data_IF_175931710056
#
_entry.id   IF_175931710056
#
_cell.length_a   1.000
_cell.length_b   1.000
_cell.length_c   1.000
_cell.angle_alpha   90.00
_cell.angle_beta   90.00
_cell.angle_gamma   90.00
#
_symmetry.space_group_name_H-M   'P 1'
#
loop_
_entity.id
_entity.type
_entity.pdbx_description
1 polymer ?
#
# COMPACT_ATOMS: atom_id res chain seq x y z
N UNK A 1 21.66 -25.26 9.40
CA UNK A 1 22.01 -24.00 8.63
C UNK A 1 21.73 -22.73 9.24
N UNK A 2 20.10 -22.52 9.33
CA UNK A 2 19.29 -21.43 9.98
C UNK A 2 20.01 -20.99 10.86
N UNK A 3 20.67 -22.12 12.20
CA UNK A 3 20.75 -21.52 13.31
C UNK A 3 22.24 -20.98 13.60
N UNK A 4 22.79 -21.59 12.58
CA UNK A 4 24.39 -21.61 12.26
C UNK A 4 25.07 -20.15 11.88
N UNK A 5 24.35 -19.32 10.98
CA UNK A 5 24.03 -18.29 10.08
C UNK A 5 23.93 -17.39 11.57
N UNK A 6 23.65 -17.35 12.54
CA UNK A 6 23.12 -16.46 13.22
C UNK A 6 24.01 -16.68 14.46
N UNK A 7 25.20 -17.49 14.41
CA UNK A 7 25.80 -17.76 15.91
C UNK A 7 27.48 -17.32 15.41
N UNK A 8 28.40 -17.02 15.76
CA UNK A 8 29.88 -16.96 15.97
C UNK A 8 30.82 -18.35 15.24
N UNK A 9 31.02 -17.75 14.14
CA UNK A 9 31.84 -18.67 13.65
C UNK A 9 33.34 -18.53 13.61
N UNK A 10 33.61 -17.54 13.80
CA UNK A 10 34.58 -16.55 14.00
C UNK A 10 35.61 -17.42 15.02
N UNK A 11 36.54 -17.83 14.78
CA UNK A 11 37.86 -18.30 15.52
C UNK A 11 38.76 -16.47 15.69
N UNK A 12 39.32 -16.44 16.60
CA UNK A 12 40.27 -15.67 16.79
C UNK A 12 41.23 -14.90 15.58
N UNK A 13 41.66 -14.25 16.11
CA UNK A 13 42.92 -13.59 15.24
C UNK A 13 44.26 -14.34 16.09
N UNK A 14 45.02 -14.97 14.86
CA UNK A 14 46.14 -15.14 15.11
C UNK A 14 47.58 -13.91 15.35
N UNK A 15 48.52 -14.38 15.57
CA UNK A 15 49.22 -13.34 15.37
C UNK A 15 49.74 -12.38 14.06
N UNK A 16 49.04 -13.20 13.63
CA UNK A 16 48.63 -12.50 12.42
C UNK A 16 47.58 -11.43 11.71
N UNK A 17 46.93 -11.11 12.56
CA UNK A 17 45.73 -10.97 12.75
C UNK A 17 44.22 -11.43 11.92
N UNK A 18 44.65 -12.20 11.95
CA UNK A 18 44.08 -13.24 10.41
C UNK A 18 42.80 -13.74 11.12
N UNK A 19 41.29 -13.61 11.31
CA UNK A 19 40.09 -14.67 11.55
C UNK A 19 40.58 -15.81 11.46
N UNK A 20 39.62 -16.54 11.95
CA UNK A 20 40.04 -18.47 11.59
C UNK A 20 38.86 -18.86 12.20
N UNK A 21 38.40 -20.06 10.91
CA UNK A 21 37.05 -20.23 11.11
C UNK A 21 37.04 -21.68 12.18
N UNK A 22 35.73 -21.52 13.07
CA UNK A 22 35.36 -22.70 13.19
C UNK A 22 35.27 -24.18 12.77
N UNK A 23 36.06 -25.43 13.21
CA UNK A 23 35.59 -26.41 12.13
C UNK A 23 33.78 -26.85 12.04
N UNK A 24 33.74 -27.06 11.25
CA UNK A 24 32.16 -27.62 10.68
C UNK A 24 31.39 -28.29 11.53
N UNK A 25 31.66 -29.47 12.22
CA UNK A 25 31.99 -30.42 13.19
C UNK A 25 31.17 -30.23 14.08
N UNK A 26 31.60 -28.85 14.60
CA UNK A 26 32.05 -28.12 16.19
C UNK A 26 30.53 -26.77 16.20
N UNK A 27 29.99 -26.65 15.14
CA UNK A 27 28.64 -25.82 14.91
C UNK A 27 26.97 -26.79 15.27
N UNK A 28 26.69 -26.09 15.68
CA UNK A 28 26.40 -24.59 16.18
C UNK A 28 27.12 -24.24 17.58
N UNK A 29 27.99 -22.86 17.24
CA UNK A 29 28.59 -22.45 18.81
C UNK A 29 27.66 -21.96 19.35
N UNK A 30 27.39 -22.45 20.78
CA UNK A 30 26.23 -21.69 21.89
C UNK A 30 26.64 -20.43 22.78
N UNK A 31 26.64 -19.48 22.24
CA UNK A 31 26.59 -18.44 23.38
C UNK A 31 26.65 -18.84 24.43
N UNK A 32 27.73 -18.52 25.33
CA UNK A 32 27.66 -18.32 27.00
C UNK A 32 26.38 -17.71 27.53
N UNK A 33 26.31 -18.23 28.93
CA UNK A 33 25.26 -16.95 29.99
C UNK A 33 26.46 -15.81 30.14
N UNK A 34 26.04 -14.55 30.17
CA UNK A 34 26.64 -13.63 30.65
C UNK A 34 25.49 -12.71 31.67
N UNK A 35 25.96 -12.25 32.76
CA UNK A 35 25.49 -11.53 33.93
C UNK A 35 24.66 -10.28 33.52
N UNK A 36 25.27 -9.44 32.13
CA UNK A 36 25.05 -8.53 31.79
C UNK A 36 25.19 -8.25 29.87
N UNK A 37 23.89 -7.83 29.84
CA UNK A 37 23.54 -7.93 28.24
C UNK A 37 24.11 -5.97 27.95
N UNK A 38 25.23 -5.20 28.30
CA UNK A 38 25.56 -4.07 28.55
C UNK A 38 26.93 -4.30 27.92
N UNK A 39 27.86 -3.10 27.22
CA UNK A 39 28.98 -3.29 26.45
C UNK A 39 29.98 -3.25 28.10
N UNK A 40 31.30 -3.62 28.37
CA UNK A 40 31.67 -3.79 29.39
C UNK A 40 32.54 -2.02 29.39
N UNK A 41 33.19 -1.54 30.91
CA UNK A 41 33.90 -0.91 31.28
C UNK A 41 34.42 -0.42 29.56
N UNK A 42 35.48 -1.20 29.46
CA UNK A 42 36.53 -0.87 28.17
C UNK A 42 35.46 -0.94 26.73
N UNK A 43 34.11 -0.78 26.69
CA UNK A 43 33.25 -0.27 25.84
C UNK A 43 33.27 -1.85 24.83
N UNK A 44 33.97 -3.21 25.38
CA UNK A 44 33.69 -4.32 24.33
C UNK A 44 32.42 -4.59 24.01
N UNK A 45 32.03 -5.35 23.27
CA UNK A 45 30.25 -6.02 23.49
C UNK A 45 29.91 -7.09 23.92
N UNK A 46 28.66 -7.13 24.61
CA UNK A 46 28.29 -8.17 25.95
C UNK A 46 28.66 -9.38 26.36
N UNK A 47 29.48 -9.52 25.05
CA UNK A 47 30.20 -11.00 25.20
C UNK A 47 32.06 -10.84 25.65
N UNK A 48 31.76 -9.66 25.89
CA UNK A 48 32.98 -9.49 26.77
C UNK A 48 33.35 -9.96 28.00
N UNK A 49 31.96 -10.06 28.52
CA UNK A 49 31.41 -10.26 30.29
C UNK A 49 31.76 -11.92 30.32
N UNK A 50 31.86 -12.09 29.11
CA UNK A 50 32.07 -13.94 29.09
C UNK A 50 33.34 -14.41 29.84
N UNK A 51 33.15 -15.29 31.04
CA UNK A 51 34.09 -16.18 31.05
C UNK A 51 34.93 -17.51 31.04
N UNK A 52 33.82 -18.10 29.54
CA UNK A 52 34.06 -19.08 28.98
C UNK A 52 33.87 -18.66 27.69
N UNK A 53 34.45 -17.99 26.92
CA UNK A 53 34.73 -16.85 25.54
C UNK A 53 36.14 -17.55 24.44
N UNK A 54 37.05 -18.52 24.81
CA UNK A 54 37.89 -18.64 23.99
C UNK A 54 37.90 -20.20 23.55
N UNK A 55 38.78 -20.32 21.89
CA UNK A 55 38.77 -21.54 21.78
C UNK A 55 40.49 -21.96 21.44
N UNK A 56 40.19 -23.27 22.31
CA UNK A 56 40.88 -24.43 22.60
C UNK A 56 41.11 -25.20 20.97
N UNK A 57 42.66 -25.21 20.81
CA UNK A 57 42.54 -25.46 19.06
C UNK A 57 43.08 -26.97 19.15
N UNK A 58 43.66 -27.34 20.31
CA UNK A 58 44.15 -28.66 20.57
C UNK A 58 42.88 -29.80 20.92
N UNK A 59 41.86 -29.20 21.85
CA UNK A 59 41.03 -29.82 22.50
C UNK A 59 39.87 -29.72 21.52
N UNK A 60 40.01 -28.90 20.87
CA UNK A 60 38.44 -28.56 19.62
C UNK A 60 37.52 -28.27 20.75
N UNK A 61 37.32 -27.22 21.87
CA UNK A 61 36.22 -26.45 22.59
C UNK A 61 36.36 -25.41 23.19
N UNK A 62 35.15 -24.90 23.24
CA UNK A 62 34.78 -23.59 23.83
C UNK A 62 35.45 -24.03 25.47
N UNK A 63 36.81 -23.19 26.32
CA UNK A 63 37.26 -22.94 27.29
C UNK A 63 36.96 -21.59 27.94
N UNK A 64 37.78 -21.29 28.98
CA UNK A 64 37.69 -19.91 29.56
C UNK A 64 38.88 -19.16 29.27
N UNK A 65 38.54 -17.58 29.30
CA UNK A 65 39.11 -16.51 28.64
C UNK A 65 40.58 -16.19 29.32
N UNK A 66 40.60 -16.68 30.54
CA UNK A 66 41.45 -16.42 31.31
C UNK A 66 42.99 -17.34 30.86
N UNK A 67 42.66 -18.43 30.47
CA UNK A 67 43.43 -19.24 29.85
C UNK A 67 44.22 -19.14 27.86
N UNK A 68 43.82 -18.10 27.64
CA UNK A 68 44.38 -17.51 26.71
C UNK A 68 45.53 -17.16 26.05
N UNK A 69 46.56 -18.46 25.56
CA UNK A 69 48.00 -17.87 25.64
C UNK A 69 48.28 -17.49 23.92
N UNK A 70 47.54 -17.59 23.05
CA UNK A 70 47.94 -16.76 21.74
C UNK A 70 48.27 -17.86 20.83
N UNK A 71 48.51 -19.16 21.49
CA UNK A 71 49.63 -20.43 20.43
C UNK A 71 48.73 -21.06 20.21
N UNK A 72 47.81 -21.78 21.38
CA UNK A 72 46.74 -23.08 21.27
C UNK A 72 45.19 -22.72 21.67
N UNK A 73 45.10 -21.81 22.60
CA UNK A 73 44.35 -21.21 22.91
C UNK A 73 43.80 -19.50 22.32
N UNK A 74 42.67 -19.24 21.77
CA UNK A 74 42.54 -18.02 21.15
C UNK A 74 41.21 -17.68 21.33
N UNK A 75 41.03 -16.27 21.36
CA UNK A 75 40.25 -15.34 21.66
C UNK A 75 39.14 -15.71 21.16
N UNK A 76 37.79 -15.99 20.89
CA UNK A 76 36.72 -15.90 19.89
C UNK A 76 36.25 -14.13 20.40
N UNK A 77 35.57 -13.79 19.03
CA UNK A 77 35.14 -13.14 18.48
C UNK A 77 33.78 -12.73 19.35
N UNK A 78 34.03 -11.39 19.82
CA UNK A 78 32.70 -11.03 20.77
C UNK A 78 31.53 -10.46 20.10
N UNK A 79 31.66 -9.72 19.03
CA UNK A 79 30.42 -9.68 17.98
C UNK A 79 29.61 -10.87 17.59
N UNK A 80 28.43 -11.23 17.79
CA UNK A 80 27.33 -12.16 16.64
C UNK A 80 27.52 -11.41 15.62
N UNK A 81 26.86 -12.48 14.07
CA UNK A 81 27.13 -12.12 13.03
C UNK A 81 25.46 -10.86 13.16
N UNK A 82 25.60 -9.61 12.35
CA UNK A 82 24.54 -8.73 12.14
C UNK A 82 23.32 -9.87 11.99
N UNK A 83 22.14 -9.13 12.96
CA UNK A 83 20.67 -9.48 12.63
C UNK A 83 19.76 -9.96 11.24
N UNK A 84 20.86 -8.88 10.35
CA UNK A 84 20.43 -8.94 9.03
C UNK A 84 20.19 -10.13 8.39
N UNK A 85 21.60 -11.14 8.77
CA UNK A 85 21.92 -12.02 7.74
C UNK A 85 20.90 -13.00 7.59
N UNK A 86 19.81 -13.41 8.68
CA UNK A 86 18.83 -14.10 8.54
C UNK A 86 18.07 -13.86 7.31
N UNK A 87 17.24 -12.63 7.97
CA UNK A 87 16.66 -11.65 7.07
C UNK A 87 16.83 -11.31 5.44
N UNK A 88 18.31 -11.44 5.04
CA UNK A 88 19.10 -10.89 3.96
C UNK A 88 18.95 -12.41 3.14
N UNK A 89 18.95 -13.73 3.43
CA UNK A 89 18.46 -14.54 3.02
C UNK A 89 17.59 -15.72 3.16
N UNK A 90 16.67 -14.92 3.31
CA UNK A 90 15.15 -15.60 3.74
C UNK A 90 13.95 -16.63 3.21
N UNK A 91 14.25 -15.54 1.85
CA UNK A 91 13.58 -15.86 0.31
C UNK A 91 13.64 -17.69 -0.06
N UNK A 92 15.31 -17.89 0.10
CA UNK A 92 16.21 -19.31 0.02
C UNK A 92 15.73 -20.12 0.99
N UNK A 93 15.39 -20.16 2.32
CA UNK A 93 14.98 -20.80 3.02
C UNK A 93 12.86 -20.98 2.99
N UNK A 94 12.50 -19.98 2.41
CA UNK A 94 10.87 -20.24 2.22
C UNK A 94 10.64 -21.15 0.85
N UNK A 95 11.90 -21.18 -0.69
CA UNK A 95 11.81 -22.14 -1.22
C UNK A 95 11.26 -23.71 -0.81
N UNK A 96 12.29 -24.09 0.34
CA UNK A 96 12.95 -25.18 1.32
C UNK A 96 12.52 -25.26 2.42
N UNK A 97 11.38 -25.02 3.02
CA UNK A 97 11.36 -24.62 4.81
C UNK A 97 11.52 -25.43 5.86
N UNK A 98 11.23 -26.85 5.31
CA UNK A 98 11.99 -28.26 6.24
C UNK A 98 13.42 -28.91 5.63
N UNK A 99 14.31 -28.68 5.28
CA UNK A 99 15.38 -28.92 4.62
C UNK A 99 16.17 -28.74 5.82
N UNK A 100 16.64 -29.99 6.59
CA UNK A 100 17.22 -29.77 7.92
C UNK A 100 18.89 -29.48 7.32
N UNK A 101 19.22 -30.43 6.15
CA UNK A 101 20.87 -30.41 5.58
C UNK A 101 21.45 -29.39 4.56
N UNK A 102 20.65 -28.65 4.11
CA UNK A 102 20.96 -27.32 3.52
C UNK A 102 19.53 -26.41 3.27
N UNK A 103 20.55 -24.96 3.27
CA UNK A 103 19.57 -23.52 2.78
C UNK A 103 18.51 -23.88 2.27
N UNK A 104 19.42 -24.33 0.60
CA UNK A 104 17.99 -25.06 -0.07
C UNK A 104 18.53 -25.96 -0.56
N UNK A 105 17.94 -27.01 -1.20
CA UNK A 105 18.20 -28.32 -2.04
C UNK A 105 18.49 -27.34 -3.48
N UNK A 106 19.32 -28.09 -4.30
CA UNK A 106 19.67 -27.80 -5.03
C UNK A 106 18.70 -27.48 -6.71
N UNK A 107 17.72 -29.41 -6.49
CA UNK A 107 16.80 -28.85 -7.21
C UNK A 107 15.59 -28.41 -6.87
N UNK A 108 15.42 -27.81 -5.60
CA UNK A 108 14.31 -27.37 -5.36
C UNK A 108 15.06 -25.07 -6.20
N UNK A 109 16.24 -24.99 -5.61
CA UNK A 109 16.67 -24.08 -6.25
C UNK A 109 17.13 -23.73 -7.56
N UNK A 110 17.14 -24.59 -8.43
CA UNK A 110 16.79 -25.10 -9.89
C UNK A 110 15.27 -24.67 -10.40
N UNK A 111 14.56 -25.34 -9.54
CA UNK A 111 13.05 -25.15 -9.89
C UNK A 111 12.35 -23.89 -9.46
N UNK A 112 12.32 -23.31 -8.64
CA UNK A 112 12.02 -21.89 -8.42
C UNK A 112 12.73 -20.70 -8.73
N UNK A 113 14.41 -21.00 -8.58
CA UNK A 113 15.28 -20.12 -9.45
C UNK A 113 15.17 -18.73 -8.42
N UNK A 114 15.03 -17.64 -9.07
CA UNK A 114 15.18 -16.11 -8.43
C UNK A 114 13.65 -15.89 -8.42
N UNK A 115 13.49 -14.79 -7.49
CA UNK A 115 11.94 -14.15 -6.77
C UNK A 115 11.76 -14.02 -7.83
N UNK A 116 10.24 -13.97 -8.96
CA UNK A 116 9.55 -13.32 -9.46
C UNK A 116 9.15 -11.81 -9.74
N UNK A 117 8.82 -11.54 -8.16
CA UNK A 117 8.10 -10.12 -7.73
C UNK A 117 8.53 -10.04 -6.02
N UNK A 118 9.55 -9.05 -6.39
CA UNK A 118 9.74 -8.53 -4.64
C UNK A 118 9.15 -7.48 -4.50
N UNK A 119 8.03 -7.32 -3.53
CA UNK A 119 7.65 -6.12 -3.03
C UNK A 119 8.30 -5.49 -1.74
N UNK A 120 8.44 -4.31 -1.17
CA UNK A 120 8.95 -4.19 -0.29
C UNK A 120 9.09 -2.31 -0.26
N UNK A 121 9.15 -1.98 1.25
CA UNK A 121 9.50 -0.45 1.46
C UNK A 121 10.58 0.58 1.02
N UNK A 122 10.37 1.72 0.72
CA UNK A 122 11.74 2.24 0.29
C UNK A 122 13.16 2.41 1.07
N UNK A 123 12.57 1.99 2.40
CA UNK A 123 13.15 2.23 3.96
C UNK A 123 14.12 1.21 3.48
N UNK A 124 13.94 -0.21 3.01
CA UNK A 124 15.05 -1.12 2.95
C UNK A 124 16.16 -0.83 2.02
N UNK A 125 16.04 -0.11 1.06
CA UNK A 125 16.96 0.24 -0.14
C UNK A 125 18.31 0.21 0.32
N UNK A 126 18.33 0.91 1.44
CA UNK A 126 19.95 0.57 1.83
C UNK A 126 20.44 -0.38 3.35
N UNK A 127 19.18 -1.05 3.24
CA UNK A 127 19.51 -2.22 4.45
C UNK A 127 19.28 -3.71 3.30
N UNK A 128 18.38 -4.06 3.70
CA UNK A 128 17.88 -5.37 3.46
C UNK A 128 17.99 -5.67 1.84
N UNK A 129 17.74 -4.82 0.71
CA UNK A 129 18.19 -4.79 -0.51
C UNK A 129 19.96 -5.57 -0.66
N UNK A 130 20.46 -4.26 -0.32
CA UNK A 130 21.65 -4.84 -0.74
C UNK A 130 22.31 -6.03 0.01
N UNK A 131 21.72 -5.74 1.10
CA UNK A 131 22.32 -7.21 1.56
C UNK A 131 21.73 -8.66 0.99
N UNK A 132 20.76 -8.28 1.00
CA UNK A 132 20.16 -9.82 -0.22
C UNK A 132 20.62 -10.09 -0.78
N UNK A 133 21.16 -8.87 -2.05
CA UNK A 133 21.70 -9.00 -3.27
C UNK A 133 23.12 -9.58 -2.72
N UNK A 134 23.91 -8.74 -1.78
CA UNK A 134 25.38 -9.66 -1.35
C UNK A 134 25.20 -10.72 -1.26
N UNK A 135 24.63 -11.12 -0.58
CA UNK A 135 24.36 -12.66 -0.02
C UNK A 135 24.02 -13.22 -1.37
N UNK A 136 23.22 -13.09 -2.00
CA UNK A 136 22.60 -14.15 -3.00
C UNK A 136 24.03 -14.33 -3.83
N UNK A 137 24.21 -12.83 -4.30
CA UNK A 137 26.24 -13.32 -5.11
C UNK A 137 26.85 -14.02 -4.23
N UNK A 138 27.04 -13.79 -3.39
CA UNK A 138 28.06 -14.77 -2.26
C UNK A 138 27.81 -16.13 -2.66
N UNK A 139 26.41 -16.29 -2.66
CA UNK A 139 26.10 -17.86 -2.24
C UNK A 139 26.23 -18.56 -3.62
N UNK A 140 26.29 -17.78 -5.13
CA UNK A 140 26.20 -17.90 -6.36
C UNK A 140 27.55 -17.91 -6.65
N UNK A 141 28.88 -17.32 -6.12
CA UNK A 141 29.98 -17.60 -6.10
C UNK A 141 30.83 -19.00 -5.66
N UNK A 142 29.96 -19.14 -4.56
CA UNK A 142 29.93 -20.82 -3.95
C UNK A 142 29.78 -21.33 -4.91
N UNK A 143 28.63 -21.50 -5.77
CA UNK A 143 27.80 -23.04 -6.27
C UNK A 143 26.49 -22.96 -5.71
N UNK A 144 26.31 -22.67 -4.52
CA UNK A 144 24.99 -22.86 -3.43
C UNK A 144 23.84 -22.73 -4.55
N UNK A 145 23.66 -21.08 -5.19
CA UNK A 145 22.00 -21.10 -5.55
C UNK A 145 22.53 -20.94 -7.24
N UNK A 146 22.02 -21.15 -8.24
CA UNK A 146 21.90 -21.05 -9.54
C UNK A 146 22.03 -19.76 -9.79
N UNK A 147 21.01 -18.73 -9.46
CA UNK A 147 21.21 -17.26 -10.14
C UNK A 147 21.61 -16.42 -9.60
N UNK A 148 22.37 -15.39 -10.07
CA UNK A 148 23.13 -14.13 -9.85
C UNK A 148 22.47 -13.14 -8.86
N UNK A 149 21.77 -12.95 -9.39
CA UNK A 149 20.76 -11.81 -8.67
C UNK A 149 19.34 -12.66 -8.38
N UNK A 150 18.93 -11.60 -6.77
CA UNK A 150 17.57 -12.62 -6.30
C UNK A 150 16.57 -12.67 -6.91
N UNK A 151 16.46 -11.59 -7.41
CA UNK A 151 14.92 -10.74 -7.86
C UNK A 151 14.43 -10.36 -9.18
N UNK A 152 14.01 -11.02 -9.95
CA UNK A 152 13.59 -10.81 -10.88
C UNK A 152 12.93 -9.20 -11.38
N UNK A 153 12.17 -9.01 -10.80
CA UNK A 153 11.09 -7.59 -10.73
C UNK A 153 11.43 -7.12 -8.79
N UNK A 154 11.35 -6.09 -8.71
CA UNK A 154 11.50 -5.20 -7.81
C UNK A 154 10.51 -4.18 -7.67
N UNK A 155 9.58 -3.84 -6.67
CA UNK A 155 9.08 -2.52 -6.46
C UNK A 155 8.93 -2.31 -4.80
N UNK A 156 9.78 -1.01 -5.28
CA UNK A 156 9.56 -0.23 -3.95
C UNK A 156 8.48 0.60 -3.60
N UNK A 157 7.74 0.27 -2.50
CA UNK A 157 6.48 0.94 -2.16
C UNK A 157 7.17 2.77 -1.84
N UNK A 158 6.32 3.25 -1.74
CA UNK A 158 6.15 4.78 -1.37
C UNK A 158 6.15 4.45 0.21
N UNK A 159 6.30 5.70 0.81
CA UNK A 159 5.97 5.50 2.70
C UNK A 159 4.95 6.68 2.72
N UNK A 160 3.87 5.87 3.62
CA UNK A 160 2.73 6.77 3.75
C UNK A 160 3.31 8.12 4.99
N UNK A 161 2.84 9.15 4.90
CA UNK A 161 3.46 10.50 5.52
C UNK A 161 2.77 10.53 6.93
N UNK A 162 3.26 10.98 7.42
CA UNK A 162 2.26 11.95 8.30
C UNK A 162 1.60 13.15 8.62
N UNK A 163 0.75 13.70 8.69
CA UNK A 163 0.23 15.02 8.72
C UNK A 163 0.73 16.10 10.33
N UNK A 164 2.10 16.41 10.20
CA UNK A 164 2.09 17.12 11.53
C UNK A 164 1.65 17.96 11.45
N UNK A 165 0.91 18.55 12.80
CA UNK A 165 0.17 19.70 13.28
C UNK A 165 1.42 20.83 14.27
N UNK A 166 0.92 21.76 13.75
CA UNK A 166 2.15 22.64 15.19
C UNK A 166 1.37 23.79 15.92
N UNK A 167 1.54 23.87 17.08
CA UNK A 167 1.53 25.32 17.74
C UNK A 167 2.55 26.08 17.84
N UNK A 168 2.53 27.38 17.98
CA UNK A 168 3.37 28.17 17.72
C UNK A 168 3.53 28.98 19.29
N UNK A 169 4.59 28.59 19.97
CA UNK A 169 5.16 29.22 21.76
C UNK A 169 5.17 30.54 21.33
N UNK A 170 5.17 31.30 21.88
CA UNK A 170 5.56 33.09 22.16
C UNK A 170 7.14 32.89 23.21
N UNK A 171 8.05 33.17 22.14
CA UNK A 171 9.13 32.92 23.46
C UNK A 171 9.79 33.48 24.65
N UNK A 172 9.79 32.59 25.71
CA UNK A 172 10.12 33.34 27.21
C UNK A 172 8.90 33.18 27.51
N UNK A 173 7.43 32.52 26.72
CA UNK A 173 6.31 32.48 27.61
C UNK A 173 5.72 31.06 27.72
N UNK A 174 4.57 30.95 28.25
CA UNK A 174 3.28 30.23 28.02
C UNK A 174 2.27 30.64 27.21
N UNK A 175 2.47 31.31 26.02
CA UNK A 175 1.04 31.65 25.56
C UNK A 175 1.83 31.01 24.21
N UNK A 176 0.49 30.51 23.70
CA UNK A 176 0.31 30.29 22.34
C UNK A 176 -0.58 31.13 21.08
N UNK A 177 0.08 31.39 20.00
CA UNK A 177 -0.73 32.05 18.50
C UNK A 177 -0.66 31.73 17.54
N UNK A 178 -1.92 31.87 17.26
CA UNK A 178 -2.69 31.11 15.93
C UNK A 178 -1.97 31.09 14.80
N UNK A 179 -1.71 30.17 14.25
CA UNK A 179 -1.19 30.12 12.80
C UNK A 179 -0.98 31.56 12.32
N UNK A 180 -2.31 32.39 11.81
CA UNK A 180 -2.39 33.27 11.10
C UNK A 180 -1.56 34.96 11.60
N UNK A 181 -1.53 34.45 12.87
CA UNK A 181 -1.40 35.89 13.72
C UNK A 181 0.26 35.82 14.24
N UNK A 182 0.62 34.26 14.18
CA UNK A 182 2.39 34.47 14.73
C UNK A 182 3.02 35.09 14.14
N UNK A 183 3.03 35.81 12.86
CA UNK A 183 4.17 36.74 12.21
C UNK A 183 4.39 37.65 13.29
N UNK A 184 3.14 38.44 13.93
CA UNK A 184 3.12 38.91 14.89
C UNK A 184 3.71 38.85 16.10
N UNK A 185 4.63 38.21 16.59
CA UNK A 185 5.73 37.60 17.48
C UNK A 185 6.58 36.65 17.25
N UNK A 186 7.94 36.85 17.85
CA UNK A 186 8.82 35.99 18.17
C UNK A 186 8.04 34.51 18.28
N UNK A 187 8.61 33.71 17.95
CA UNK A 187 7.80 32.23 17.68
C UNK A 187 8.60 30.78 17.71
N UNK A 188 8.37 30.00 18.80
CA UNK A 188 8.90 28.29 18.81
C UNK A 188 7.69 27.53 18.10
N UNK A 189 7.74 27.02 16.81
CA UNK A 189 6.69 25.94 16.49
C UNK A 189 7.15 24.85 17.21
N UNK A 190 5.88 23.82 17.85
CA UNK A 190 5.90 23.00 18.45
C UNK A 190 5.24 21.58 17.83
N UNK A 191 5.38 20.24 17.52
CA UNK A 191 4.75 19.35 17.21
C UNK A 191 3.51 18.93 18.08
N UNK A 192 2.36 18.86 17.82
CA UNK A 192 1.46 18.41 19.13
C UNK A 192 0.50 17.52 18.11
N UNK A 193 0.29 16.15 19.21
CA UNK A 193 -0.72 15.36 19.15
C UNK A 193 -2.02 15.52 17.91
N UNK A 194 -1.85 14.64 16.57
CA UNK A 194 -2.61 14.53 15.54
C UNK A 194 -4.09 14.56 16.50
N UNK A 195 -4.43 13.76 17.25
CA UNK A 195 -5.66 13.37 17.77
C UNK A 195 -6.34 14.24 18.55
N UNK A 196 -5.61 15.40 18.81
CA UNK A 196 -6.67 16.94 19.72
C UNK A 196 -6.19 17.70 18.39
N UNK A 197 -5.98 17.73 16.74
CA UNK A 197 -6.37 18.50 16.10
C UNK A 197 -7.55 18.01 15.16
N UNK A 198 -8.52 18.97 14.79
CA UNK A 198 -9.58 18.87 13.87
C UNK A 198 -9.65 19.90 12.64
N UNK A 199 -9.72 19.35 11.98
CA UNK A 199 -9.64 19.93 10.85
C UNK A 199 -8.61 21.92 10.91
N UNK A 200 -7.80 21.68 10.97
CA UNK A 200 -6.25 22.07 11.84
C UNK A 200 -6.83 23.32 12.91
N UNK A 201 -8.01 22.68 14.00
CA UNK A 201 -8.49 23.66 14.67
C UNK A 201 -7.87 22.66 15.95
N UNK A 202 -7.20 23.28 16.76
CA UNK A 202 -6.55 22.70 17.87
C UNK A 202 -7.99 22.67 19.04
N UNK A 203 -7.94 21.50 19.80
CA UNK A 203 -8.81 21.41 21.13
C UNK A 203 -7.87 21.55 22.29
N UNK A 204 -8.48 23.03 22.97
CA UNK A 204 -7.68 23.91 23.59
C UNK A 204 -7.22 23.28 25.09
N UNK A 205 -8.69 22.40 25.28
CA UNK A 205 -9.10 21.81 26.56
C UNK A 205 -8.25 20.31 26.35
N UNK A 206 -7.93 19.41 25.73
CA UNK A 206 -7.14 18.46 25.73
C UNK A 206 -5.59 18.91 25.04
N UNK A 207 -5.29 20.08 24.90
CA UNK A 207 -3.87 20.42 24.66
C UNK A 207 -2.97 20.57 25.92
N UNK A 208 -4.19 21.15 26.81
CA UNK A 208 -4.00 21.77 28.40
C UNK A 208 -3.53 20.50 29.33
N UNK A 209 -4.30 19.82 29.20
CA UNK A 209 -4.36 18.01 29.69
C UNK A 209 -3.24 17.33 29.15
N UNK A 210 -2.49 17.59 28.25
CA UNK A 210 -1.78 17.04 26.93
C UNK A 210 -0.50 16.41 27.71
N UNK A 211 0.06 17.90 28.64
CA UNK A 211 1.07 17.61 29.36
C UNK A 211 1.37 18.93 30.59
N UNK A 212 1.90 18.15 31.75
CA UNK A 212 1.51 19.05 32.60
C UNK A 212 2.07 20.62 32.54
N UNK A 213 3.10 20.58 31.69
CA UNK A 213 3.59 22.00 31.52
C UNK A 213 2.92 22.98 30.55
N UNK A 214 1.70 22.58 30.25
CA UNK A 214 0.61 23.24 29.00
C UNK A 214 -0.51 23.41 30.08
N UNK A 215 -0.70 22.99 31.62
CA UNK A 215 -1.97 23.51 32.15
C UNK A 215 -2.41 24.44 32.13
N UNK A 216 -1.90 25.27 32.30
CA UNK A 216 -1.70 26.83 32.55
C UNK A 216 -1.62 27.92 31.30
N UNK A 217 -1.72 27.37 30.21
CA UNK A 217 -1.16 27.83 28.50
C UNK A 217 -2.34 28.65 28.59
N UNK A 218 -1.81 29.89 27.45
CA UNK A 218 -2.94 31.23 27.14
C UNK A 218 -2.12 31.04 25.80
N UNK A 219 -3.91 31.19 25.73
CA UNK A 219 -4.28 31.42 24.21
C UNK A 219 -4.56 32.64 22.86
N UNK A 220 -3.68 32.80 22.02
CA UNK A 220 -3.97 34.30 21.30
C UNK A 220 -5.14 33.54 19.42
N UNK A 221 -5.74 33.87 19.44
CA UNK A 221 -6.69 33.38 18.99
C UNK A 221 -7.88 33.93 17.75
N UNK A 222 -7.93 33.98 16.82
CA UNK A 222 -8.40 34.20 15.40
C UNK A 222 -9.67 33.15 15.42
N UNK A 223 -10.83 34.67 15.52
CA UNK A 223 -12.30 34.06 15.47
C UNK A 223 -12.42 33.59 16.69
N UNK A 224 -12.03 33.15 17.82
CA UNK A 224 -12.50 32.09 18.81
C UNK A 224 -11.59 30.79 18.77
N UNK A 225 -10.87 30.57 17.54
CA UNK A 225 -10.40 29.35 17.66
C UNK A 225 -8.82 29.62 17.50
N UNK A 226 -8.40 28.46 18.14
CA UNK A 226 -7.03 28.25 17.16
C UNK A 226 -6.57 27.64 16.42
N UNK A 227 -6.06 27.95 15.21
CA UNK A 227 -5.63 27.33 14.19
C UNK A 227 -4.03 27.10 14.05
N UNK A 228 -4.17 25.87 14.04
CA UNK A 228 -2.35 25.02 13.93
C UNK A 228 -2.31 25.24 12.73
N UNK A 229 -0.90 25.47 12.64
CA UNK A 229 0.03 24.96 10.93
C UNK A 229 0.40 23.67 11.03
N UNK A 230 0.60 22.98 9.84
CA UNK A 230 0.76 21.92 9.70
C UNK A 230 1.66 21.76 8.43
N UNK A 231 2.41 20.58 8.50
CA UNK A 231 3.44 20.02 7.53
C UNK A 231 3.67 18.21 7.16
N UNK A 232 3.60 17.83 6.27
CA UNK A 232 3.77 16.50 5.67
C UNK A 232 5.57 16.48 6.44
N UNK A 233 5.54 15.44 7.06
CA UNK A 233 6.67 14.50 7.06
C UNK A 233 6.35 13.01 7.54
N UNK A 234 7.63 12.54 7.50
CA UNK A 234 7.54 10.76 8.30
C UNK A 234 7.14 10.89 9.57
N UNK A 235 6.07 9.46 9.48
CA UNK A 235 5.21 9.49 10.66
C UNK A 235 6.12 9.12 11.66
N UNK A 236 6.64 9.48 13.01
CA UNK A 236 7.15 9.21 14.19
C UNK A 236 6.81 9.70 15.19
N UNK A 237 6.71 8.67 16.44
CA UNK A 237 6.35 8.91 17.97
C UNK A 237 6.71 10.50 18.11
N UNK A 238 7.70 10.71 17.84
CA UNK A 238 8.39 12.45 18.46
C UNK A 238 8.15 13.24 17.93
N UNK A 239 7.09 13.06 16.26
CA UNK A 239 6.54 14.18 15.50
C UNK A 239 4.70 14.02 16.16
N UNK A 240 4.51 13.42 16.71
CA UNK A 240 3.13 13.21 17.41
C UNK A 240 2.10 13.09 16.15
N UNK A 241 2.59 12.47 15.51
CA UNK A 241 1.90 12.45 14.01
C UNK A 241 1.81 10.69 13.51
N UNK A 242 1.22 10.24 14.17
CA UNK A 242 1.40 8.85 14.10
C UNK A 242 -0.17 8.62 14.30
N UNK A 243 -0.48 8.02 12.92
CA UNK A 243 -2.18 6.91 12.92
C UNK A 243 -2.10 6.01 13.26
N UNK A 244 -2.71 5.36 14.15
CA UNK A 244 -2.83 3.78 14.84
C UNK A 244 -3.93 3.14 14.01
N UNK A 245 -3.31 1.98 13.53
CA UNK A 245 -4.16 1.11 12.33
C UNK A 245 -5.69 0.65 13.06
N UNK A 246 -5.10 0.66 14.48
CA UNK A 246 -6.13 -0.64 15.38
C UNK A 246 -7.75 0.85 15.75
N UNK A 247 -7.64 1.97 15.49
CA UNK A 247 -8.07 2.63 15.74
C UNK A 247 -8.98 3.08 14.60
N UNK A 248 -7.68 3.25 13.48
CA UNK A 248 -8.81 2.95 11.95
C UNK A 248 -9.58 2.28 11.94
N UNK A 249 -9.16 1.10 12.29
CA UNK A 249 -10.16 -0.68 12.14
C UNK A 249 -10.94 -0.84 12.42
N UNK A 250 -10.96 -0.27 14.35
CA UNK A 250 -12.41 -0.14 14.52
C UNK A 250 -13.31 0.87 14.63
N UNK A 251 -12.75 2.06 13.97
CA UNK A 251 -13.75 2.97 13.24
C UNK A 251 -14.72 3.07 12.34
N UNK A 252 -13.67 2.09 11.37
CA UNK A 252 -13.83 2.24 9.52
C UNK A 252 -14.11 0.50 8.94
N UNK A 253 -13.23 -0.38 9.76
CA UNK A 253 -13.65 -1.39 9.31
C UNK A 253 -11.97 -1.46 8.94
N UNK A 254 -11.09 -3.14 8.68
CA UNK A 254 -10.17 -2.99 7.92
C UNK A 254 -10.65 -3.05 6.41
N UNK A 255 -11.11 -3.66 5.60
CA UNK A 255 -11.56 -3.49 4.54
C UNK A 255 -11.28 -1.82 4.34
N UNK A 256 -11.94 -0.77 4.47
CA UNK A 256 -12.08 0.90 4.49
C UNK A 256 -10.74 0.64 4.56
N UNK A 257 -9.99 0.74 5.93
CA UNK A 257 -8.95 0.88 5.81
C UNK A 257 -7.46 0.53 4.53
N UNK A 258 -7.95 -0.96 4.33
CA UNK A 258 -6.91 -1.36 2.80
C UNK A 258 -7.34 -0.81 1.77
N UNK A 259 -8.26 -0.91 1.43
CA UNK A 259 -8.85 0.15 -0.15
C UNK A 259 -8.12 1.51 0.33
N UNK A 260 -8.10 2.30 0.88
CA UNK A 260 -7.68 4.06 1.41
C UNK A 260 -6.50 3.70 1.36
N UNK A 261 -5.70 2.78 1.80
CA UNK A 261 -4.10 2.95 1.46
C UNK A 261 -3.88 2.75 0.20
N UNK A 262 -4.81 1.88 -0.88
CA UNK A 262 -4.23 1.66 -1.82
C UNK A 262 -4.85 2.96 -2.43
N UNK A 263 -5.75 3.79 -2.20
CA UNK A 263 -6.56 4.65 -2.85
C UNK A 263 -5.65 5.96 -3.01
N UNK A 264 -4.55 6.29 -1.77
CA UNK A 264 -4.11 7.46 -2.09
C UNK A 264 -3.38 7.97 -2.75
N UNK A 265 -2.93 6.54 -3.69
CA UNK A 265 -1.93 7.04 -5.38
C UNK A 265 -1.09 6.30 -5.39
N UNK A 266 -0.61 6.20 -6.21
CA UNK A 266 0.42 5.13 -7.01
C UNK A 266 1.35 4.47 -6.07
N UNK A 267 1.22 3.19 -6.13
CA UNK A 267 2.54 2.58 -5.07
C UNK A 267 3.47 2.80 -4.61
N UNK A 268 4.17 3.47 -6.07
CA UNK A 268 6.14 4.03 -5.42
C UNK A 268 6.02 4.98 -5.25
N UNK A 269 5.25 5.80 -4.87
CA UNK A 269 4.95 7.51 -4.38
C UNK A 269 4.19 7.36 -3.15
N UNK A 270 5.22 8.27 -1.82
CA UNK A 270 5.28 8.41 -1.02
C UNK A 270 3.95 9.14 -1.19
N UNK A 271 3.03 9.25 -0.02
CA UNK A 271 1.77 9.82 0.16
C UNK A 271 1.25 10.71 1.38
N UNK A 272 0.64 12.14 1.89
CA UNK A 272 0.41 12.16 3.15
C UNK A 272 -0.98 11.21 3.35
N UNK A 273 -1.06 11.24 5.13
CA UNK A 273 -2.37 10.81 4.94
C UNK A 273 -3.03 11.74 5.38
N UNK A 274 -4.50 11.49 5.13
CA UNK A 274 -5.46 12.57 5.31
C UNK A 274 -7.06 11.63 6.04
N UNK A 275 -6.94 11.89 7.25
CA UNK A 275 -7.98 11.30 8.01
C UNK A 275 -9.23 11.26 7.99
N UNK A 276 -9.38 12.58 6.89
CA UNK A 276 -10.80 13.15 6.30
C UNK A 276 -11.11 12.36 5.05
N UNK A 277 -10.51 11.88 4.07
CA UNK A 277 -10.56 11.04 2.95
C UNK A 277 -10.74 9.73 3.08
N UNK A 278 -10.75 9.27 4.32
CA UNK A 278 -11.41 7.42 4.32
C UNK A 278 -13.21 7.63 4.30
N UNK A 279 -13.34 8.78 4.96
CA UNK A 279 -14.79 8.59 4.67
C UNK A 279 -15.40 8.53 2.84
N UNK A 280 -14.53 8.57 2.24
CA UNK A 280 -14.98 8.19 1.19
C UNK A 280 -15.32 7.38 0.51
N UNK A 281 -13.94 6.05 1.01
CA UNK A 281 -13.97 4.66 0.71
C UNK A 281 -14.94 4.12 1.52
N UNK A 282 -15.37 4.59 2.77
CA UNK A 282 -15.94 3.88 3.89
C UNK A 282 -18.10 3.80 3.19
N UNK A 283 -17.91 5.02 2.69
CA UNK A 283 -19.06 5.47 2.07
C UNK A 283 -19.52 4.32 0.49
N UNK A 284 -17.92 4.18 0.29
CA UNK A 284 -18.86 3.43 -1.10
C UNK A 284 -18.50 2.10 -0.69
N UNK A 285 -18.23 1.26 -0.18
CA UNK A 285 -18.29 0.06 1.01
C UNK A 285 -19.91 0.19 1.32
N UNK A 286 -19.92 0.48 1.48
CA UNK A 286 -21.68 0.83 2.13
C UNK A 286 -22.61 1.07 1.09
N UNK A 287 -22.44 1.98 0.39
CA UNK A 287 -23.15 2.04 -1.37
C UNK A 287 -23.15 0.71 -2.22
N UNK A 288 -21.87 -0.19 -2.39
CA UNK A 288 -21.84 -1.61 -2.44
C UNK A 288 -22.44 -2.64 -1.82
N UNK A 289 -22.55 -2.51 -0.80
CA UNK A 289 -23.40 -3.13 0.29
C UNK A 289 -24.93 -3.05 -0.31
N UNK A 290 -25.35 -1.88 0.22
CA UNK A 290 -26.74 -1.21 -0.58
C UNK A 290 -27.24 -2.28 -2.14
N UNK A 291 -26.21 -2.51 -3.25
CA UNK A 291 -26.80 -2.96 -4.20
C UNK A 291 -27.06 -4.47 -4.31
N UNK A 292 -26.87 -5.55 -2.61
CA UNK A 292 -26.97 -6.66 -2.23
C UNK A 292 -28.41 -6.48 -1.35
N UNK A 293 -28.59 -5.63 -0.52
CA UNK A 293 -29.55 -5.75 0.70
C UNK A 293 -30.60 -4.14 0.55
N UNK A 294 -30.36 -3.32 -0.66
CA UNK A 294 -31.15 -2.02 -0.70
C UNK A 294 -31.14 -1.43 0.52
N UNK A 295 -32.11 -1.40 1.13
CA UNK A 295 -32.60 -0.79 2.59
C UNK A 295 -33.13 -1.41 3.77
N UNK A 296 -32.80 -2.71 3.17
CA UNK A 296 -33.05 -3.99 4.18
C UNK A 296 -32.41 -4.55 4.62
N UNK A 297 -32.72 -5.41 5.39
CA UNK A 297 -31.14 -6.25 6.05
C UNK A 297 -31.89 -7.50 5.64
N UNK A 298 -32.64 -8.24 4.20
CA UNK A 298 -32.58 -9.15 3.38
C UNK A 298 -32.21 -9.13 2.13
N UNK A 299 -31.14 -10.11 1.71
CA UNK A 299 -30.90 -9.97 0.32
C UNK A 299 -31.32 -9.72 -0.82
N UNK A 300 -31.17 -9.08 -1.68
CA UNK A 300 -32.07 -8.67 -2.96
C UNK A 300 -31.98 -8.79 -4.42
N UNK A 301 -30.80 -9.97 -4.10
CA UNK A 301 -30.07 -10.21 -5.66
C UNK A 301 -31.45 -11.02 -6.25
N UNK A 302 -31.12 -11.01 -7.90
CA UNK A 302 -32.29 -11.62 -8.37
C UNK A 302 -31.49 -12.72 -9.76
N UNK A 303 -31.79 -13.53 -10.57
CA UNK A 303 -31.88 -14.09 -11.38
C UNK A 303 -31.90 -14.11 -12.61
N UNK A 304 -32.49 -12.43 -12.74
CA UNK A 304 -33.03 -12.79 -14.23
C UNK A 304 -32.18 -11.38 -14.87
N UNK A 305 -32.00 -11.94 -16.25
CA UNK A 305 -30.79 -11.48 -17.36
C UNK A 305 -30.92 -9.99 -16.86
N UNK A 306 -28.80 -10.00 -17.17
CA UNK A 306 -28.43 -8.47 -17.15
C UNK A 306 -28.88 -7.72 -18.42
N UNK A 307 -29.33 -6.54 -17.93
CA UNK A 307 -29.14 -5.28 -19.43
C UNK A 307 -28.15 -5.47 -20.08
N UNK A 308 -28.14 -4.48 -21.01
CA UNK A 308 -26.51 -4.33 -22.09
C UNK A 308 -25.81 -3.41 -21.04
N UNK A 309 -26.26 -2.42 -20.26
CA UNK A 309 -25.97 -1.20 -19.53
C UNK A 309 -25.18 -2.17 -18.11
N UNK A 310 -25.58 -2.82 -17.74
CA UNK A 310 -25.62 -3.47 -16.56
C UNK A 310 -23.95 -4.19 -16.91
N UNK A 311 -24.26 -4.88 -18.09
CA UNK A 311 -23.08 -5.93 -18.45
C UNK A 311 -22.08 -5.24 -19.33
N UNK A 312 -22.08 -4.01 -19.61
CA UNK A 312 -20.94 -3.06 -20.44
C UNK A 312 -20.52 -2.45 -18.97
N UNK A 313 -21.26 -1.69 -17.91
CA UNK A 313 -20.48 -1.05 -16.49
C UNK A 313 -19.49 -1.95 -15.94
N UNK A 314 -20.09 -3.48 -15.69
CA UNK A 314 -18.97 -4.79 -15.12
C UNK A 314 -18.11 -4.92 -16.18
N UNK A 315 -17.99 -5.36 -17.38
CA UNK A 315 -17.04 -5.67 -18.45
C UNK A 315 -16.22 -4.74 -18.52
N UNK A 316 -16.34 -3.16 -18.88
CA UNK A 316 -15.49 -2.02 -18.58
C UNK A 316 -14.66 -2.36 -16.74
N UNK A 317 -15.37 -2.65 -15.70
CA UNK A 317 -14.45 -2.60 -14.36
C UNK A 317 -13.50 -4.21 -14.63
N UNK A 318 -13.93 -4.97 -15.12
CA UNK A 318 -13.29 -6.45 -15.24
C UNK A 318 -11.78 -6.09 -16.12
N UNK A 319 -11.96 -5.62 -17.18
CA UNK A 319 -10.76 -5.04 -18.19
C UNK A 319 -10.07 -4.58 -17.30
N UNK A 320 -10.67 -2.68 -16.88
CA UNK A 320 -9.43 -2.19 -16.00
C UNK A 320 -8.97 -2.85 -14.62
N UNK A 321 -9.58 -3.62 -13.46
CA UNK A 321 -8.88 -3.88 -12.49
C UNK A 321 -8.00 -5.19 -13.07
N UNK A 322 -8.37 -6.03 -13.94
CA UNK A 322 -7.34 -6.97 -14.28
C UNK A 322 -5.71 -6.52 -14.91
N UNK A 323 -5.73 -5.50 -15.53
CA UNK A 323 -5.06 -4.48 -16.42
C UNK A 323 -4.48 -3.79 -14.89
N UNK A 324 -5.16 -3.31 -13.90
CA UNK A 324 -4.53 -2.40 -13.17
C UNK A 324 -3.64 -3.09 -12.25
N UNK A 325 -4.34 -4.33 -12.01
CA UNK A 325 -3.51 -5.88 -11.13
C UNK A 325 -2.20 -5.89 -11.10
N UNK A 326 -2.00 -6.28 -12.77
CA UNK A 326 -0.91 -6.52 -13.62
C UNK A 326 0.02 -5.53 -13.22
N UNK A 327 -0.45 -4.43 -13.47
CA UNK A 327 0.57 -3.12 -13.44
C UNK A 327 0.66 -2.16 -12.60
N UNK A 328 0.09 -2.94 -11.28
CA UNK A 328 0.42 -2.39 -10.06
C UNK A 328 -0.84 -0.92 -9.72
N UNK A 329 -1.67 -0.71 -10.63
CA UNK A 329 -2.12 0.56 -10.25
C UNK A 329 -3.34 0.25 -9.53
N UNK A 330 -3.29 0.13 -8.05
CA UNK A 330 -4.25 -0.23 -7.72
C UNK A 330 -5.53 1.01 -7.43
N UNK A 331 -4.62 2.04 -6.98
CA UNK A 331 -5.95 3.83 -6.59
C UNK A 331 -6.28 4.12 -7.96
N UNK A 332 -6.29 3.69 -8.95
CA UNK A 332 -6.94 3.60 -10.34
C UNK A 332 -8.35 2.31 -10.31
N UNK A 333 -7.43 1.31 -9.82
CA UNK A 333 -8.99 -0.03 -10.16
C UNK A 333 -9.68 0.56 -8.72
N UNK A 334 -9.25 1.19 -7.70
CA UNK A 334 -10.69 1.61 -6.41
C UNK A 334 -11.44 2.83 -7.43
N UNK A 335 -10.75 3.69 -8.10
CA UNK A 335 -11.83 4.76 -8.87
C UNK A 335 -12.53 3.72 -9.65
N UNK A 336 -12.40 2.82 -10.68
CA UNK A 336 -13.09 2.39 -11.42
C UNK A 336 -14.04 1.48 -10.83
N UNK A 337 -14.18 0.66 -9.39
CA UNK A 337 -14.94 0.04 -8.39
C UNK A 337 -15.87 1.24 -7.97
N UNK A 338 -15.53 2.55 -7.88
CA UNK A 338 -16.55 3.42 -6.75
C UNK A 338 -17.56 4.02 -8.32
N UNK A 339 -16.91 3.82 -9.53
CA UNK A 339 -17.74 4.41 -11.06
C UNK A 339 -18.76 3.29 -11.30
N UNK A 340 -18.29 2.10 -10.94
CA UNK A 340 -19.24 0.84 -11.52
C UNK A 340 -20.23 0.80 -10.35
N UNK A 341 -20.39 0.70 -9.23
CA UNK A 341 -20.92 0.73 -8.08
C UNK A 341 -21.95 1.72 -8.41
N UNK A 342 -21.51 3.38 -8.60
CA UNK A 342 -22.58 4.46 -9.00
C UNK A 342 -22.99 4.01 -10.14
N UNK A 343 -23.03 3.72 -11.54
CA UNK A 343 -23.50 3.24 -12.89
C UNK A 343 -24.52 2.00 -11.83
N UNK A 344 -24.01 1.05 -11.63
CA UNK A 344 -25.18 -0.40 -11.54
C UNK A 344 -25.65 0.49 -10.37
N UNK A 345 -25.60 0.81 -9.19
CA UNK A 345 -26.85 1.83 -8.47
C UNK A 345 -27.84 2.58 -9.13
N UNK A 346 -27.47 3.63 -9.87
CA UNK A 346 -28.10 3.98 -10.90
C UNK A 346 -29.19 3.52 -11.58
N UNK A 347 -28.61 2.41 -12.16
CA UNK A 347 -29.22 1.11 -12.80
C UNK A 347 -30.10 0.17 -12.43
N UNK A 348 -30.16 0.95 -10.86
CA UNK A 348 -30.79 0.09 -9.96
C UNK A 348 -30.53 -1.69 -10.00
N UNK A 349 -29.47 -2.34 -10.45
CA UNK A 349 -28.78 -3.55 -10.58
C UNK A 349 -28.80 -3.89 -9.53
N UNK A 350 -29.48 -5.31 -9.58
CA UNK A 350 -29.64 -6.04 -8.52
C UNK A 350 -29.40 -7.77 -8.92
N UNK A 351 -28.72 -8.07 -10.27
CA UNK A 351 -28.86 -9.20 -11.07
C UNK A 351 -27.18 -10.05 -10.36
N UNK A 352 -27.91 -11.20 -10.22
CA UNK A 352 -26.25 -12.27 -9.11
C UNK A 352 -25.45 -12.23 -10.48
N UNK A 353 -26.07 -12.86 -11.32
CA UNK A 353 -24.77 -12.81 -12.74
C UNK A 353 -23.59 -11.28 -12.92
N UNK A 354 -24.06 -10.28 -12.54
CA UNK A 354 -23.35 -8.88 -12.27
C UNK A 354 -22.79 -8.84 -10.53
N UNK A 355 -23.77 -8.87 -9.85
CA UNK A 355 -22.46 -8.62 -8.33
C UNK A 355 -21.93 -9.79 -7.87
N UNK A 356 -22.12 -11.20 -8.19
CA UNK A 356 -21.10 -12.16 -7.93
C UNK A 356 -19.71 -11.84 -8.51
N UNK A 357 -19.67 -11.26 -9.69
CA UNK A 357 -18.39 -11.61 -10.40
C UNK A 357 -17.86 -9.71 -10.34
N UNK A 358 -18.62 -8.68 -9.41
CA UNK A 358 -18.14 -7.76 -8.61
C UNK A 358 -17.77 -8.23 -7.48
N UNK A 359 -18.22 -9.08 -7.00
CA UNK A 359 -17.35 -9.51 -5.08
C UNK A 359 -16.18 -10.29 -5.90
N UNK A 360 -15.68 -10.75 -6.63
CA UNK A 360 -14.69 -11.78 -6.46
C UNK A 360 -13.54 -10.81 -7.31
N UNK A 361 -13.69 -9.79 -8.15
CA UNK A 361 -13.12 -8.65 -8.42
C UNK A 361 -12.28 -7.70 -7.19
N UNK A 362 -13.11 -7.81 -6.07
CA UNK A 362 -13.23 -7.33 -5.00
C UNK A 362 -12.87 -7.57 -4.10
N UNK A 363 -12.57 -8.81 -4.08
CA UNK A 363 -11.89 -9.44 -2.91
C UNK A 363 -10.43 -9.20 -2.38
N UNK A 364 -9.44 -9.40 -3.62
CA UNK A 364 -8.21 -8.67 -3.28
C UNK A 364 -7.66 -7.21 -2.31
N UNK A 365 -8.93 -6.96 -2.75
CA UNK A 365 -8.76 -5.05 -2.30
C UNK A 365 -9.79 -5.20 -1.10
N UNK A 366 -10.92 -5.72 -0.48
CA UNK A 366 -12.21 -5.51 0.47
C UNK A 366 -12.28 -7.02 0.94
N UNK A 367 -11.30 -8.42 1.14
CA UNK A 367 -11.63 -9.46 1.30
C UNK A 367 -12.84 -10.03 2.40
N UNK A 368 -13.18 -9.20 3.59
CA UNK A 368 -13.64 -9.29 4.20
C UNK A 368 -15.10 -9.37 4.08
N UNK A 369 -15.07 -8.02 3.01
CA UNK A 369 -16.74 -7.78 3.03
C UNK A 369 -17.08 -8.51 1.50
N UNK A 370 -15.96 -8.99 0.65
CA UNK A 370 -16.07 -9.94 -0.64
C UNK A 370 -16.60 -11.10 0.11
N UNK A 371 -15.77 -11.99 0.77
CA UNK A 371 -15.81 -13.32 1.26
C UNK A 371 -17.61 -13.39 2.01
N UNK A 372 -18.28 -12.37 3.31
CA UNK A 372 -19.30 -12.31 3.56
C UNK A 372 -20.65 -12.42 2.39
N UNK A 373 -20.06 -10.96 1.38
CA UNK A 373 -21.25 -11.21 0.42
C UNK A 373 -20.97 -12.67 -0.56
N UNK A 374 -20.68 -13.27 -0.45
CA UNK A 374 -20.19 -14.39 -1.39
C UNK A 374 -20.67 -15.69 -0.46
N UNK A 375 -20.76 -15.54 0.62
CA UNK A 375 -21.22 -16.66 1.35
C UNK A 375 -22.43 -16.07 1.61
N UNK A 376 -23.14 -14.97 1.85
CA UNK A 376 -24.88 -14.28 2.18
C UNK A 376 -25.37 -14.58 0.43
N UNK A 377 -24.30 -14.88 -0.87
CA UNK A 377 -24.82 -14.83 -2.10
C UNK A 377 -25.08 -16.36 -1.97
N UNK A 378 -24.97 -17.18 -0.92
CA UNK A 378 -25.35 -19.18 -0.97
C UNK A 378 -24.12 -19.75 -0.93
N UNK A 379 -22.65 -19.40 -1.16
CA UNK A 379 -21.52 -20.20 -1.89
C UNK A 379 -20.94 -20.42 -0.24
N UNK A 380 -20.68 -22.00 -0.19
CA UNK A 380 -19.90 -23.02 0.65
C UNK A 380 -18.86 -22.91 0.63
N UNK A 381 -17.87 -22.14 -0.84
CA UNK A 381 -16.82 -22.15 -0.80
C UNK A 381 -16.20 -20.77 -0.17
N UNK A 382 -14.81 -20.45 -0.33
CA UNK A 382 -14.17 -19.13 -0.21
C UNK A 382 -14.14 -18.61 -1.35
N UNK A 383 -14.54 -16.55 -1.72
CA UNK A 383 -14.10 -16.12 -2.69
C UNK A 383 -13.10 -16.27 -3.51
N UNK A 384 -12.03 -16.66 -2.65
CA UNK A 384 -10.64 -16.87 -2.79
C UNK A 384 -10.17 -18.15 -4.17
N UNK A 385 -11.13 -19.24 -4.13
CA UNK A 385 -11.24 -20.23 -4.96
C UNK A 385 -11.82 -19.72 -6.31
N UNK A 386 -13.11 -18.31 -6.08
CA UNK A 386 -13.84 -18.10 -7.42
C UNK A 386 -12.45 -18.24 -8.35
N UNK A 387 -13.42 -18.22 -9.53
CA UNK A 387 -12.43 -18.00 -10.98
C UNK A 387 -13.03 -16.42 -11.24
N UNK A 388 -11.67 -15.51 -11.58
CA UNK A 388 -11.25 -14.27 -11.84
C UNK A 388 -12.00 -14.38 -13.49
N UNK A 389 -13.09 -13.06 -12.91
CA UNK A 389 -14.13 -13.00 -13.99
C UNK A 389 -12.93 -12.77 -15.88
N UNK A 390 -13.59 -12.55 -16.55
CA UNK A 390 -12.80 -12.33 -18.15
C UNK A 390 -14.50 -11.80 -19.13
N UNK A 391 -12.95 -10.62 -19.27
CA UNK A 391 -13.89 -9.55 -19.83
C UNK A 391 -14.56 -9.93 -21.33
N UNK A 392 -15.50 -9.43 -21.59
CA UNK A 392 -15.92 -9.75 -23.42
C UNK A 392 -16.14 -8.70 -23.97
N UNK A 393 -15.42 -8.41 -25.10
CA UNK A 393 -15.05 -7.10 -25.86
C UNK A 393 -16.50 -6.73 -26.26
N UNK A 394 -17.26 -7.72 -26.81
CA UNK A 394 -18.61 -7.44 -27.54
C UNK A 394 -19.48 -5.94 -26.59
N UNK A 395 -19.57 -6.75 -24.90
CA UNK A 395 -20.00 -5.83 -23.84
C UNK A 395 -19.73 -4.70 -23.78
N UNK A 396 -18.58 -4.14 -24.71
CA UNK A 396 -17.88 -2.97 -24.36
C UNK A 396 -18.18 -1.86 -25.36
N UNK A 397 -18.77 -2.54 -26.95
CA UNK A 397 -19.37 -1.96 -27.99
C UNK A 397 -20.32 -1.07 -27.45
N UNK A 398 -19.61 0.31 -28.31
CA UNK A 398 -20.95 1.41 -28.12
C UNK A 398 -22.22 1.48 -28.83
N UNK A 399 -23.25 1.00 -28.41
CA UNK A 399 -24.59 0.65 -29.46
C UNK A 399 -24.60 2.06 -29.61
N UNK A 400 -24.79 3.17 -29.14
CA UNK A 400 -24.79 4.55 -29.09
C UNK A 400 -24.00 5.52 -28.71
N UNK A 401 -24.21 6.58 -30.07
CA UNK A 401 -22.93 7.86 -29.92
C UNK A 401 -23.70 8.34 -29.57
N UNK A 402 -23.55 9.85 -28.55
CA UNK A 402 -24.18 10.83 -28.73
C UNK A 402 -23.38 12.28 -29.26
N UNK A 403 -24.20 12.64 -29.88
CA UNK A 403 -23.72 14.10 -31.01
C UNK A 403 -24.02 15.38 -30.50
N UNK A 404 -23.30 16.35 -30.26
CA UNK A 404 -23.55 17.58 -30.02
C UNK A 404 -24.28 18.37 -31.51
N UNK A 405 -25.62 18.57 -31.10
CA UNK A 405 -25.65 19.09 -32.85
C UNK A 405 -25.42 20.56 -32.70
N UNK A 406 -24.88 21.28 -33.45
CA UNK A 406 -24.49 22.34 -33.70
C UNK A 406 -25.42 23.21 -34.76
N UNK A 407 -25.36 24.71 -34.81
CA UNK A 407 -25.79 25.23 -36.25
C UNK A 407 -24.25 26.71 -36.06
N UNK A 408 -24.33 26.68 -37.31
CA UNK A 408 -23.42 27.90 -37.52
C UNK A 408 -21.99 27.64 -36.48
N UNK A 409 -21.34 26.11 -36.03
CA UNK A 409 -20.58 26.01 -35.17
C UNK A 409 -20.98 26.34 -33.36
N UNK A 410 -22.12 26.66 -33.39
CA UNK A 410 -22.77 27.31 -32.28
C UNK A 410 -23.51 25.59 -31.18
N UNK A 411 -22.76 24.83 -30.55
CA UNK A 411 -24.03 23.82 -29.98
C UNK A 411 -24.75 24.24 -29.43
N UNK A 412 -26.03 23.25 -29.56
CA UNK A 412 -27.52 23.88 -29.24
C UNK A 412 -28.10 22.50 -28.32
N UNK A 413 -27.96 21.29 -29.13
CA UNK A 413 -28.86 20.70 -28.08
C UNK A 413 -27.73 19.00 -28.41
N UNK A 414 -28.01 17.83 -27.47
CA UNK A 414 -27.53 16.59 -27.58
C UNK A 414 -28.12 15.41 -28.70
N UNK A 415 -27.79 14.98 -29.06
CA UNK A 415 -28.47 13.38 -29.83
C UNK A 415 -27.97 12.52 -29.63
N UNK A 416 -28.67 11.39 -29.40
CA UNK A 416 -27.90 9.74 -29.13
C UNK A 416 -28.93 8.83 -30.53
N UNK A 417 -27.63 8.19 -30.85
CA UNK A 417 -27.90 8.03 -32.22
C UNK A 417 -26.81 6.49 -32.18
N UNK A 418 -27.72 5.05 -32.58
CA UNK A 418 -26.58 4.22 -33.13
C UNK A 418 -25.36 4.22 -33.12
N UNK A 419 -24.39 3.43 -32.80
CA UNK A 419 -23.06 3.60 -33.56
C UNK A 419 -22.59 2.94 -34.61
N UNK A 420 -23.24 2.46 -35.01
CA UNK A 420 -23.03 2.09 -36.50
C UNK A 420 -24.07 2.67 -37.68
N UNK A 421 -24.96 3.79 -37.17
CA UNK A 421 -25.84 4.03 -38.17
C UNK A 421 -24.66 5.58 -39.53
N UNK A 422 -24.67 5.09 -40.48
CA UNK A 422 -24.19 5.53 -41.47
C UNK A 422 -23.98 7.22 -41.32
N UNK A 423 -23.56 7.98 -42.16
CA UNK A 423 -23.50 9.33 -41.76
C UNK A 423 -24.20 9.78 -42.69
N UNK A 424 -24.95 9.27 -43.69
CA UNK A 424 -26.28 9.69 -44.31
C UNK A 424 -27.73 9.76 -43.49
N UNK A 425 -27.63 8.73 -42.64
CA UNK A 425 -28.73 8.78 -41.64
C UNK A 425 -28.60 9.42 -40.65
N UNK A 426 -27.16 9.85 -40.24
CA UNK A 426 -27.23 10.61 -38.98
C UNK A 426 -27.41 12.30 -39.50
N UNK A 427 -27.05 12.23 -40.93
CA UNK A 427 -27.44 13.75 -41.11
C UNK A 427 -29.17 13.91 -40.94
N UNK A 428 -29.86 12.75 -41.82
CA UNK A 428 -31.42 13.12 -41.92
C UNK A 428 -31.88 12.97 -40.67
N UNK A 429 -31.82 12.07 -39.32
CA UNK A 429 -31.96 12.19 -38.21
C UNK A 429 -32.09 13.59 -37.16
N UNK A 430 -30.20 14.08 -37.90
CA UNK A 430 -30.66 15.49 -36.73
C UNK A 430 -31.22 16.38 -37.49
N UNK A 431 -31.03 16.43 -38.65
CA UNK A 431 -32.14 17.50 -39.52
C UNK A 431 -33.69 17.24 -39.50
N UNK A 432 -34.02 16.20 -38.98
CA UNK A 432 -35.54 15.56 -38.43
C UNK A 432 -35.79 15.79 -36.82
N UNK A 433 -35.00 16.05 -36.48
CA UNK A 433 -34.80 16.62 -34.74
C UNK A 433 -35.92 17.83 -34.20
N UNK A 434 -36.46 17.40 -33.30
CA UNK A 434 -37.83 18.65 -33.28
C UNK A 434 -37.06 19.50 -32.75
N UNK A 435 -36.19 20.04 -32.18
CA UNK A 435 -34.87 20.90 -32.15
C UNK A 435 -34.59 21.73 -32.84
N UNK A 436 -34.49 20.74 -34.20
CA UNK A 436 -33.40 21.77 -35.60
C UNK A 436 -34.24 22.63 -36.40
N UNK A 437 -35.58 22.41 -36.55
CA UNK A 437 -36.97 23.29 -36.98
C UNK A 437 -36.45 24.78 -36.37
N UNK A 438 -36.32 24.83 -34.79
CA UNK A 438 -36.59 25.59 -33.81
C UNK A 438 -35.16 26.72 -34.79
N UNK A 439 -34.00 25.74 -34.93
CA UNK A 439 -32.76 26.73 -35.55
C UNK A 439 -32.42 26.74 -37.04
N UNK A 440 -33.52 26.21 -37.93
CA UNK A 440 -33.27 26.06 -39.19
C UNK A 440 -33.87 27.55 -39.59
N UNK A 441 -34.94 27.79 -38.57
CA UNK A 441 -35.73 28.99 -38.85
C UNK A 441 -36.36 29.32 -40.88
N UNK A 442 -36.51 27.69 -41.27
CA UNK A 442 -36.96 27.61 -42.43
C UNK A 442 -36.14 27.80 -43.44
N UNK A 443 -35.07 27.89 -43.50
CA UNK A 443 -33.59 27.56 -44.11
C UNK A 443 -32.93 26.39 -44.14
N UNK A 444 -32.71 26.18 -45.91
CA UNK A 444 -32.16 24.81 -46.24
C UNK A 444 -30.82 25.06 -45.62
N UNK A 445 -30.20 23.95 -45.16
CA UNK A 445 -28.55 23.50 -44.64
C UNK A 445 -27.47 23.96 -46.39
N UNK A 446 -26.84 24.40 -46.01
CA UNK A 446 -25.75 24.59 -47.30
C UNK A 446 -24.74 23.73 -47.02
N UNK A 447 -24.46 23.35 -45.83
CA UNK A 447 -23.59 22.33 -45.64
C UNK A 447 -23.77 21.56 -44.24
N UNK A 448 -23.83 20.07 -43.96
CA UNK A 448 -23.70 19.44 -43.17
C UNK A 448 -22.11 18.67 -42.63
N UNK A 449 -21.63 18.99 -41.62
CA UNK A 449 -20.45 18.26 -41.15
C UNK A 449 -20.62 17.46 -40.06
N UNK A 450 -20.06 16.16 -40.26
CA UNK A 450 -20.53 14.80 -39.59
C UNK A 450 -19.34 14.61 -38.64
N UNK A 451 -18.99 14.70 -37.53
CA UNK A 451 -17.38 14.34 -36.87
C UNK A 451 -17.66 13.25 -36.27
N UNK A 452 -17.82 11.70 -36.45
CA UNK A 452 -18.20 10.91 -35.74
C UNK A 452 -18.49 10.54 -34.06
N UNK A 453 -19.14 10.46 -33.59
CA UNK A 453 -19.14 10.30 -32.09
C UNK A 453 -18.95 11.70 -31.49
N UNK A 454 -18.90 12.89 -32.18
CA UNK A 454 -18.99 14.34 -31.43
C UNK A 454 -19.52 15.10 -31.81
N UNK A 455 -19.45 15.50 -32.82
CA UNK A 455 -20.51 16.56 -33.22
C UNK A 455 -21.49 16.72 -34.92
N UNK A 456 -22.45 17.00 -35.23
CA UNK A 456 -22.94 17.35 -36.22
C UNK A 456 -23.41 19.01 -36.11
N UNK A 457 -22.35 19.39 -37.39
CA UNK A 457 -22.81 21.33 -37.46
C UNK A 457 -23.30 21.03 -38.67
N UNK A 458 -24.65 22.12 -39.00
CA UNK A 458 -25.13 22.29 -39.66
C UNK A 458 -25.03 23.81 -39.70
N UNK A 459 -24.71 23.98 -41.15
CA UNK A 459 -23.90 25.48 -41.66
C UNK A 459 -25.91 25.80 -42.54
N UNK A 460 -26.21 26.90 -42.16
CA UNK A 460 -27.27 27.56 -42.78
C UNK A 460 -27.18 29.14 -43.08
#
# INVERSE_FOLDING_TARGET
>A
LHLSIRRQRQMCIRDSGMPQMLPVDKLPLELPEVDKFLPTETGEPPLGHAVKWAWDTVKQEVTEVSKIDNKTIFPLELCTMPGFAGSSAYYLRYMDPRNDQALVAKDVDEYWRNVDLYIGGTEHATGHLIYSRFWNKFLFDLGIVCEEEPFKKLINQGMIQGRSNFVYRINGTNKFVSLNLKDQYEVTPIHVDVNIVSNDILDIEAFKNWRPEYNDAEFVLEDGKYICGWAVEKMSKSMFNVVNPDMIVEKYGADTLRLYEMFLGPLEQSKPWDTNGIDGVHRFLKKLWGLFFGNTDTLQITDAEPTADELKSLHKLIKKVTYDIEHFSYNTSISAFMICVNELSSLKCNKRAILEQLIVLLAPFAPHTAEELWHTCGHNTTVCDAEWPVYNEEYLKENSLTYAISFNGKARFSMELPADMPREEIEKAALAHENSAKWMEGKTPKKIIVVPGKIVNIVI
#
